data_IF_901723308916
#
_entry.id   IF_901723308916
#
_cell.length_a   1.000
_cell.length_b   1.000
_cell.length_c   1.000
_cell.angle_alpha   90.00
_cell.angle_beta   90.00
_cell.angle_gamma   90.00
#
_symmetry.space_group_name_H-M   'P 1'
#
loop_
_entity.id
_entity.type
_entity.pdbx_description
1 polymer ?
#
# COMPACT_ATOMS: atom_id res chain seq x y z
N UNK A 1 -5.05 -4.98 -28.89
CA UNK A 1 -3.67 -5.09 -28.00
C UNK A 1 -2.56 -4.85 -28.84
N UNK A 2 -1.62 -3.90 -28.27
CA UNK A 2 -0.42 -3.41 -28.93
C UNK A 2 0.38 -4.29 -29.74
N UNK A 3 0.99 -3.65 -31.11
CA UNK A 3 1.57 -5.09 -31.52
C UNK A 3 3.04 -5.31 -31.06
N UNK A 4 3.70 -4.65 -30.50
CA UNK A 4 4.98 -4.56 -29.75
C UNK A 4 4.45 -5.00 -28.12
N UNK A 5 3.50 -5.28 -27.50
CA UNK A 5 3.45 -5.49 -26.00
C UNK A 5 4.20 -6.97 -25.83
N UNK A 6 4.48 -7.68 -26.85
CA UNK A 6 5.41 -9.16 -26.42
C UNK A 6 6.81 -8.88 -26.19
N UNK A 7 7.38 -7.69 -26.98
CA UNK A 7 8.58 -7.10 -27.36
C UNK A 7 9.10 -6.53 -25.54
N UNK A 8 7.65 -6.08 -25.02
CA UNK A 8 8.24 -4.85 -23.92
C UNK A 8 7.98 -6.23 -22.83
N UNK A 9 7.46 -7.05 -22.48
CA UNK A 9 7.37 -8.31 -21.82
C UNK A 9 8.45 -9.08 -22.03
N UNK A 10 9.27 -9.60 -22.98
CA UNK A 10 9.89 -10.30 -22.97
C UNK A 10 11.46 -9.47 -22.84
N UNK A 11 11.46 -8.28 -23.09
CA UNK A 11 12.90 -7.53 -22.18
C UNK A 11 12.43 -7.66 -20.26
N UNK A 12 11.38 -7.20 -20.15
CA UNK A 12 11.30 -7.32 -18.46
C UNK A 12 11.27 -8.89 -18.22
N UNK A 13 11.24 -9.87 -18.94
CA UNK A 13 11.50 -11.29 -18.64
C UNK A 13 13.22 -12.14 -18.30
N UNK A 14 13.66 -10.57 -19.32
CA UNK A 14 15.44 -11.21 -19.71
C UNK A 14 16.54 -11.08 -18.54
N UNK A 15 16.82 -12.21 -17.62
CA UNK A 15 17.60 -12.32 -16.78
C UNK A 15 18.94 -11.03 -16.77
N UNK A 16 19.31 -10.34 -16.10
CA UNK A 16 20.51 -9.26 -15.74
C UNK A 16 19.92 -7.96 -15.90
N UNK A 17 18.60 -7.83 -16.96
CA UNK A 17 18.48 -6.36 -16.63
C UNK A 17 17.12 -6.05 -16.15
N UNK A 18 17.81 -5.49 -15.15
CA UNK A 18 16.71 -4.74 -13.88
C UNK A 18 16.32 -3.48 -15.10
N UNK A 19 15.05 -3.01 -14.11
CA UNK A 19 14.83 -1.22 -14.88
C UNK A 19 15.66 -0.50 -15.51
N UNK A 20 16.66 -0.11 -14.11
CA UNK A 20 17.61 0.69 -14.57
C UNK A 20 18.39 0.26 -16.02
N UNK A 21 18.96 -1.09 -16.42
CA UNK A 21 19.29 -1.13 -17.51
C UNK A 21 18.55 -1.48 -18.64
N UNK A 22 17.01 -1.73 -18.38
CA UNK A 22 16.15 -1.58 -19.26
C UNK A 22 15.71 -0.58 -19.89
N UNK A 23 15.86 0.52 -18.75
CA UNK A 23 15.56 2.16 -19.05
C UNK A 23 17.03 3.04 -20.09
N UNK A 24 17.90 2.41 -19.41
CA UNK A 24 18.85 2.72 -20.27
C UNK A 24 19.08 2.10 -21.49
N UNK A 25 18.73 1.12 -21.96
CA UNK A 25 18.54 0.62 -23.40
C UNK A 25 17.93 1.04 -24.28
N UNK A 26 16.24 1.26 -23.75
CA UNK A 26 15.40 2.10 -24.36
C UNK A 26 15.60 3.32 -24.57
N UNK A 27 16.49 4.34 -23.50
CA UNK A 27 16.71 5.76 -24.13
C UNK A 27 17.75 5.33 -25.25
N UNK A 28 18.58 4.59 -25.38
CA UNK A 28 19.56 4.61 -26.16
C UNK A 28 18.83 3.77 -28.13
N UNK A 29 18.74 2.64 -27.64
CA UNK A 29 17.79 2.27 -28.79
C UNK A 29 16.54 2.44 -29.34
N UNK A 30 15.61 2.77 -28.47
CA UNK A 30 14.15 3.61 -28.84
C UNK A 30 13.42 2.74 -28.43
N UNK A 31 13.31 1.19 -28.73
CA UNK A 31 12.24 0.27 -28.37
C UNK A 31 12.82 -1.00 -28.35
N UNK A 32 12.13 -1.55 -27.12
CA UNK A 32 12.51 -2.97 -26.97
C UNK A 32 13.04 -3.74 -28.04
N UNK A 33 11.91 -4.00 -29.79
CA UNK A 33 12.59 -4.61 -30.89
C UNK A 33 13.73 -4.18 -31.00
N UNK A 34 13.67 -3.07 -30.99
CA UNK A 34 15.65 -2.32 -31.60
C UNK A 34 16.85 -2.50 -30.66
N UNK A 35 15.93 -2.74 -29.22
CA UNK A 35 17.07 -3.56 -28.44
C UNK A 35 17.50 -5.22 -29.02
N UNK A 36 16.83 -5.73 -29.06
CA UNK A 36 16.45 -7.63 -29.27
C UNK A 36 17.08 -7.08 -31.08
N UNK A 37 16.94 -6.69 -31.53
CA UNK A 37 17.64 -6.65 -32.85
C UNK A 37 19.72 -5.91 -33.61
N UNK A 38 19.90 -5.43 -31.71
CA UNK A 38 20.90 -4.65 -31.78
C UNK A 38 22.36 -5.97 -31.73
N UNK A 39 23.39 -5.71 -32.04
CA UNK A 39 23.79 -6.84 -32.17
C UNK A 39 24.81 -6.98 -31.15
N UNK A 40 25.50 -7.86 -31.07
CA UNK A 40 26.57 -8.47 -29.63
C UNK A 40 27.30 -7.55 -29.26
N UNK A 41 28.12 -7.19 -30.30
CA UNK A 41 29.34 -5.96 -29.94
C UNK A 41 28.82 -4.92 -29.70
N UNK A 42 27.67 -4.28 -29.95
CA UNK A 42 26.76 -3.08 -29.18
C UNK A 42 26.05 -3.46 -27.79
N UNK A 43 25.61 -4.47 -27.62
CA UNK A 43 25.31 -4.91 -26.31
C UNK A 43 26.28 -4.86 -25.22
N UNK A 44 27.35 -5.44 -25.94
CA UNK A 44 28.86 -5.32 -24.88
C UNK A 44 29.07 -3.96 -24.48
N UNK A 45 29.36 -3.37 -25.20
CA UNK A 45 29.48 -2.05 -25.15
C UNK A 45 28.84 -1.41 -24.11
N UNK A 46 27.58 -1.56 -24.13
CA UNK A 46 26.86 -1.04 -23.06
C UNK A 46 26.33 -1.51 -21.51
N UNK A 47 27.53 -2.62 -21.78
CA UNK A 47 28.24 -3.02 -20.34
C UNK A 47 27.21 -4.41 -20.03
N UNK A 48 26.39 -5.04 -21.22
CA UNK A 48 25.87 -6.45 -20.55
C UNK A 48 26.47 -7.77 -20.76
N UNK A 49 25.94 -8.29 -19.68
CA UNK A 49 26.82 -10.02 -19.47
C UNK A 49 27.09 -10.52 -20.70
N UNK A 50 27.91 -11.55 -21.07
CA UNK A 50 27.55 -12.50 -22.16
C UNK A 50 26.65 -13.27 -21.94
N UNK A 51 26.25 -13.83 -20.61
CA UNK A 51 25.06 -14.61 -20.34
C UNK A 51 23.31 -13.49 -20.55
N UNK A 52 23.90 -12.49 -20.50
CA UNK A 52 22.05 -11.42 -20.63
C UNK A 52 21.95 -11.25 -21.89
N UNK A 53 23.63 -11.43 -22.96
CA UNK A 53 23.31 -11.28 -23.70
C UNK A 53 22.81 -12.07 -24.82
N UNK A 54 23.29 -13.31 -24.52
CA UNK A 54 23.00 -14.58 -24.93
C UNK A 54 21.21 -14.80 -24.85
N UNK A 55 20.73 -14.67 -23.66
CA UNK A 55 19.28 -14.62 -23.69
C UNK A 55 18.10 -13.63 -24.40
N UNK A 56 18.57 -12.59 -24.44
CA UNK A 56 18.58 -11.53 -25.26
C UNK A 56 18.27 -11.84 -27.02
N UNK A 57 19.46 -12.86 -26.87
CA UNK A 57 19.29 -13.07 -28.73
C UNK A 57 18.61 -14.55 -28.80
N UNK A 58 17.95 -15.18 -27.57
CA UNK A 58 16.99 -16.26 -27.82
C UNK A 58 16.13 -16.10 -28.52
N UNK A 59 15.45 -16.45 -29.31
CA UNK A 59 14.00 -16.08 -30.14
C UNK A 59 13.19 -17.05 -29.13
N UNK A 60 13.28 -18.04 -28.26
CA UNK A 60 12.58 -18.62 -27.20
C UNK A 60 11.75 -17.48 -25.89
N UNK A 61 12.67 -16.31 -26.02
CA UNK A 61 12.14 -15.23 -25.15
C UNK A 61 10.75 -14.69 -25.61
N UNK A 62 10.91 -14.66 -26.81
CA UNK A 62 9.53 -14.09 -27.23
C UNK A 62 8.41 -14.93 -27.42
N UNK A 63 8.90 -16.16 -27.37
CA UNK A 63 7.56 -17.09 -27.39
C UNK A 63 7.25 -16.95 -25.93
N UNK A 64 8.19 -17.09 -25.41
CA UNK A 64 7.38 -16.86 -23.88
C UNK A 64 6.96 -15.85 -23.45
N UNK A 65 7.30 -14.71 -23.53
CA UNK A 65 6.17 -13.72 -23.98
C UNK A 65 4.71 -13.53 -24.42
N UNK A 66 4.58 -14.59 -25.54
CA UNK A 66 3.23 -14.41 -26.05
C UNK A 66 2.74 -15.17 -24.95
N UNK A 67 3.50 -16.38 -25.07
CA UNK A 67 2.37 -17.25 -23.52
C UNK A 67 2.38 -16.61 -22.40
N UNK A 68 2.64 -15.95 -21.92
CA UNK A 68 2.70 -15.06 -20.68
C UNK A 68 1.44 -14.11 -20.93
N UNK A 69 1.55 -13.60 -22.49
CA UNK A 69 0.06 -12.69 -22.51
C UNK A 69 -1.48 -13.85 -23.11
N UNK A 70 -1.12 -14.42 -23.34
CA UNK A 70 -2.18 -15.74 -23.53
C UNK A 70 -3.13 -15.95 -22.08
N UNK A 71 -1.92 -16.14 -20.70
CA UNK A 71 -2.34 -16.45 -19.39
C UNK A 71 -2.37 -15.09 -18.93
N UNK A 72 -2.14 -14.18 -19.17
CA UNK A 72 -2.66 -12.94 -18.54
C UNK A 72 -3.97 -12.89 -18.98
N UNK A 73 -4.64 -12.84 -20.02
CA UNK A 73 -5.89 -13.19 -20.90
C UNK A 73 -7.08 -14.00 -20.15
N UNK A 74 -6.00 -15.12 -19.82
CA UNK A 74 -7.18 -15.84 -18.81
C UNK A 74 -7.44 -15.32 -17.24
N UNK A 75 -6.46 -14.32 -17.12
CA UNK A 75 -6.40 -13.76 -15.57
C UNK A 75 -7.22 -12.68 -15.40
N UNK A 76 -7.78 -12.02 -16.49
CA UNK A 76 -8.46 -11.03 -16.51
C UNK A 76 -7.78 -9.89 -16.31
N UNK A 77 -5.89 -10.20 -16.44
CA UNK A 77 -4.84 -8.90 -16.46
C UNK A 77 -4.34 -8.33 -17.38
N UNK A 78 -3.87 -7.20 -17.82
CA UNK A 78 -3.08 -6.59 -18.55
C UNK A 78 -2.13 -5.78 -18.21
N UNK A 79 -0.97 -5.60 -18.88
CA UNK A 79 0.29 -5.20 -18.89
C UNK A 79 0.30 -3.35 -19.48
N UNK A 80 0.77 -2.77 -18.62
CA UNK A 80 0.79 -1.17 -18.67
C UNK A 80 2.17 -0.92 -19.15
N UNK A 81 2.59 -0.35 -20.28
CA UNK A 81 4.11 -0.27 -20.41
C UNK A 81 4.45 1.01 -20.35
N UNK A 82 5.94 1.52 -20.08
CA UNK A 82 6.23 2.82 -19.60
C UNK A 82 5.68 3.79 -21.07
N UNK A 83 5.67 3.66 -22.19
CA UNK A 83 5.60 4.35 -23.21
C UNK A 83 4.02 4.30 -23.50
N UNK A 84 3.14 3.33 -22.58
CA UNK A 84 1.66 3.55 -22.24
C UNK A 84 1.11 5.09 -22.03
N UNK A 85 -0.26 5.81 -22.11
CA UNK A 85 -0.64 6.90 -21.97
C UNK A 85 -1.08 6.88 -20.61
N UNK A 86 -1.48 5.06 -20.04
CA UNK A 86 -2.28 4.98 -18.99
C UNK A 86 -1.13 5.00 -17.60
N UNK A 87 0.14 4.55 -18.26
CA UNK A 87 1.32 4.41 -17.75
C UNK A 87 1.57 5.93 -16.05
N UNK A 88 1.27 5.15 -14.99
CA UNK A 88 0.79 6.24 -13.57
C UNK A 88 1.96 7.28 -13.93
N UNK A 89 2.23 8.83 -13.98
CA UNK A 89 2.88 9.87 -13.89
C UNK A 89 3.97 9.60 -12.80
N UNK A 90 3.47 9.80 -11.72
CA UNK A 90 4.39 9.65 -10.59
C UNK A 90 5.32 8.56 -10.45
N UNK A 91 4.77 7.40 -10.88
CA UNK A 91 5.92 6.19 -11.16
C UNK A 91 6.60 5.92 -12.10
N UNK A 92 6.45 7.07 -13.26
CA UNK A 92 7.60 7.95 -14.63
C UNK A 92 8.53 8.09 -14.24
N UNK A 93 8.30 9.03 -13.11
CA UNK A 93 9.11 10.11 -12.28
C UNK A 93 10.46 9.53 -11.56
N UNK A 94 10.30 8.35 -11.01
CA UNK A 94 11.08 7.36 -10.36
C UNK A 94 12.64 7.29 -11.11
N UNK A 95 13.54 7.14 -10.57
CA UNK A 95 14.67 6.67 -10.67
C UNK A 95 14.89 5.29 -11.63
N UNK A 96 14.22 4.79 -11.42
CA UNK A 96 14.15 3.53 -12.00
C UNK A 96 13.23 2.55 -12.24
N UNK A 97 11.96 3.55 -13.33
CA UNK A 97 10.51 2.89 -13.26
C UNK A 97 10.70 1.58 -13.85
N UNK A 98 9.40 0.73 -13.70
CA UNK A 98 9.41 -0.39 -14.11
C UNK A 98 9.17 -0.53 -15.87
N UNK A 99 9.39 -0.70 -16.53
CA UNK A 99 9.37 -0.84 -18.27
C UNK A 99 7.84 -1.46 -18.48
N UNK A 100 7.58 -2.37 -17.64
CA UNK A 100 5.90 -3.07 -17.64
C UNK A 100 5.29 -3.51 -16.12
N UNK A 101 4.43 -2.89 -16.17
CA UNK A 101 3.32 -2.82 -14.82
C UNK A 101 2.06 -4.06 -15.26
N UNK A 102 2.44 -5.27 -14.66
CA UNK A 102 1.31 -6.46 -14.11
C UNK A 102 0.33 -5.78 -13.96
N UNK A 103 -0.91 -5.67 -14.29
CA UNK A 103 -2.29 -5.54 -13.42
C UNK A 103 -3.56 -6.02 -13.12
N UNK A 104 -4.00 -6.71 -12.33
CA UNK A 104 -5.33 -6.57 -11.77
C UNK A 104 -6.53 -5.75 -11.66
N UNK A 105 -7.75 -5.78 -12.11
CA UNK A 105 -8.66 -4.42 -11.45
C UNK A 105 -8.26 -3.46 -12.07
N UNK A 106 -8.86 -2.15 -11.98
CA UNK A 106 -8.78 -0.71 -12.86
C UNK A 106 -7.80 0.21 -11.94
N UNK A 107 -6.29 0.19 -12.27
CA UNK A 107 -5.85 0.45 -11.62
C UNK A 107 -6.23 2.13 -11.98
N UNK A 108 -6.34 2.51 -13.19
CA UNK A 108 -6.56 3.75 -13.89
C UNK A 108 -7.53 4.81 -13.00
N UNK A 109 -9.34 4.16 -12.46
CA UNK A 109 -9.82 4.66 -12.18
C UNK A 109 -9.24 4.73 -10.62
N UNK A 110 -8.41 3.71 -10.04
CA UNK A 110 -7.80 4.23 -8.42
C UNK A 110 -7.28 5.06 -8.87
N UNK A 111 -6.49 5.31 -9.75
CA UNK A 111 -5.32 7.01 -10.01
C UNK A 111 -6.06 8.26 -10.28
N UNK A 112 -7.16 8.24 -10.32
CA UNK A 112 -8.04 9.57 -11.00
C UNK A 112 -8.32 10.12 -9.17
N UNK A 113 -7.97 9.77 -8.05
CA UNK A 113 -7.47 9.95 -6.70
C UNK A 113 -6.29 10.14 -6.48
N UNK A 114 -5.67 11.28 -5.58
CA UNK A 114 -4.42 11.26 -4.85
C UNK A 114 -4.45 9.96 -4.25
N UNK A 115 -2.97 9.35 -4.18
CA UNK A 115 -2.92 8.08 -3.41
C UNK A 115 -2.01 8.19 -2.66
N UNK A 116 -2.16 7.84 -1.07
CA UNK A 116 -1.04 7.41 -0.27
C UNK A 116 -0.82 5.99 0.09
N UNK A 117 0.60 5.92 0.47
CA UNK A 117 1.18 4.51 0.64
C UNK A 117 0.60 4.43 2.09
N UNK A 118 -0.04 3.56 2.58
CA UNK A 118 0.18 2.76 4.11
C UNK A 118 0.64 2.03 4.27
N UNK A 119 2.03 1.80 5.46
CA UNK A 119 2.70 0.66 5.75
C UNK A 119 3.11 0.31 6.60
N UNK A 120 3.70 -0.95 7.09
CA UNK A 120 4.43 -1.10 8.73
C UNK A 120 4.46 -2.62 9.19
N UNK A 121 4.50 -2.62 10.33
CA UNK A 121 5.27 -4.07 10.72
C UNK A 121 4.23 -4.74 10.38
N UNK A 122 5.17 -6.32 9.79
CA UNK A 122 4.44 -7.21 9.69
C UNK A 122 3.66 -7.95 11.08
N UNK A 123 4.95 -7.65 12.25
CA UNK A 123 3.99 -7.99 13.47
C UNK A 123 3.89 -6.79 14.15
N UNK A 124 2.24 -5.75 13.99
CA UNK A 124 2.11 -4.82 14.60
C UNK A 124 1.41 -5.27 15.71
N UNK A 125 1.15 -4.23 16.74
CA UNK A 125 0.46 -4.38 17.80
C UNK A 125 -1.29 -4.41 17.39
N UNK A 126 -2.27 -4.49 17.97
CA UNK A 126 -3.68 -3.78 18.19
C UNK A 126 -4.02 -2.65 18.03
N UNK A 127 -3.15 -1.93 18.79
CA UNK A 127 -3.01 -0.75 18.25
C UNK A 127 -2.73 -0.01 17.33
N UNK A 128 -1.49 -0.98 16.19
CA UNK A 128 -1.16 -1.07 14.82
C UNK A 128 -1.87 -0.57 13.90
N UNK A 129 -2.68 -1.88 14.23
CA UNK A 129 -4.02 -2.60 13.35
C UNK A 129 -5.35 -1.33 13.35
N UNK A 130 -5.53 -1.26 14.64
CA UNK A 130 -6.49 0.06 14.86
C UNK A 130 -6.30 1.22 13.55
N UNK A 131 -5.46 1.25 14.16
CA UNK A 131 -5.04 2.67 13.84
C UNK A 131 -4.80 2.99 12.49
N UNK A 132 -4.16 1.53 11.73
CA UNK A 132 -4.32 1.64 10.31
C UNK A 132 -5.11 1.62 9.52
N UNK A 133 -6.24 0.63 10.06
CA UNK A 133 -7.97 0.39 9.75
C UNK A 133 -8.60 1.75 9.68
N UNK A 134 -8.37 2.43 11.17
CA UNK A 134 -8.85 4.09 11.08
C UNK A 134 -9.11 4.54 9.96
N UNK A 135 -7.45 5.09 9.83
CA UNK A 135 -6.89 6.47 9.36
C UNK A 135 -7.18 5.51 8.07
N UNK A 136 -6.93 4.59 7.54
CA UNK A 136 -7.19 4.37 6.17
C UNK A 136 -8.00 4.63 5.54
N UNK A 137 -9.38 3.96 6.73
CA UNK A 137 -11.04 4.06 6.38
C UNK A 137 -11.23 5.83 6.01
N UNK A 138 -10.62 6.23 6.96
CA UNK A 138 -11.18 8.00 6.96
C UNK A 138 -10.23 8.85 5.73
N UNK A 139 -9.11 8.45 5.11
CA UNK A 139 -8.19 8.80 3.97
C UNK A 139 -9.07 8.72 2.94
N UNK A 140 -9.44 7.46 2.65
CA UNK A 140 -10.16 7.05 1.50
C UNK A 140 -11.65 7.48 1.50
N UNK A 141 -12.57 7.65 2.62
CA UNK A 141 -13.88 8.27 2.88
C UNK A 141 -13.45 9.90 2.49
N UNK A 142 -12.75 10.37 2.41
CA UNK A 142 -12.33 11.66 1.96
C UNK A 142 -11.36 11.96 0.69
N UNK A 143 -11.52 10.49 -0.56
CA UNK A 143 -11.30 10.37 -1.71
C UNK A 143 -9.55 10.56 -2.40
N UNK A 144 -8.93 9.75 -1.01
CA UNK A 144 -7.48 9.51 -1.05
C UNK A 144 -7.70 7.57 -1.81
N UNK A 145 -7.04 7.31 -2.43
CA UNK A 145 -6.58 5.88 -2.89
C UNK A 145 -5.54 5.32 -1.90
N UNK A 146 -5.74 4.77 -1.04
CA UNK A 146 -4.99 3.72 -0.11
C UNK A 146 -4.09 2.71 -1.04
N UNK A 147 -2.18 2.70 -0.92
CA UNK A 147 -1.94 1.93 -1.55
C UNK A 147 -0.93 1.05 -0.12
N UNK A 148 -1.23 0.07 -0.46
CA UNK A 148 -0.16 -0.78 0.02
C UNK A 148 0.63 -2.25 -0.33
N UNK A 149 0.96 -3.13 0.56
CA UNK A 149 1.98 -4.21 0.40
C UNK A 149 1.22 -5.31 0.17
N UNK A 150 0.09 -5.43 0.75
CA UNK A 150 -0.89 -6.84 0.75
C UNK A 150 -0.49 -7.80 1.84
N UNK A 151 0.67 -7.35 2.58
CA UNK A 151 1.62 -8.12 3.28
C UNK A 151 0.57 -8.25 4.99
N UNK A 152 1.08 -9.09 5.81
CA UNK A 152 0.76 -9.29 7.17
C UNK A 152 0.74 -7.76 8.01
N UNK A 153 -0.05 -7.67 8.70
CA UNK A 153 -0.36 -6.49 9.57
C UNK A 153 -0.96 -5.06 9.19
N UNK A 154 0.03 -4.06 9.17
CA UNK A 154 -0.42 -3.05 8.71
C UNK A 154 -0.92 -2.83 7.33
N UNK A 155 -0.45 -3.56 6.59
CA UNK A 155 -0.72 -3.62 4.78
C UNK A 155 -1.70 -3.68 4.88
N UNK A 156 -2.58 -5.00 5.45
CA UNK A 156 -3.62 -6.00 5.37
C UNK A 156 -5.06 -5.07 6.26
N UNK A 157 -4.16 -4.56 7.13
CA UNK A 157 -5.17 -3.35 7.66
C UNK A 157 -5.96 -2.13 6.86
N UNK A 158 -4.66 -1.92 6.48
CA UNK A 158 -4.88 -0.57 5.23
C UNK A 158 -5.60 -0.88 4.35
N UNK A 159 -5.37 -1.65 3.85
CA UNK A 159 -6.40 -2.26 2.85
C UNK A 159 -7.84 -2.56 3.56
N UNK A 160 -8.13 -3.18 4.52
CA UNK A 160 -9.63 -3.33 5.03
C UNK A 160 -10.10 -2.07 5.21
N UNK A 161 -9.51 -1.14 5.83
CA UNK A 161 -9.80 0.23 6.05
C UNK A 161 -10.60 0.97 5.08
N UNK A 162 -9.51 0.84 4.11
CA UNK A 162 -9.97 1.71 2.86
C UNK A 162 -11.02 0.63 2.50
N UNK A 163 -11.43 -0.78 2.03
CA UNK A 163 -12.71 -1.06 1.63
C UNK A 163 -13.83 -1.10 2.27
N UNK A 164 -13.99 -0.74 3.85
CA UNK A 164 -14.66 -0.52 4.71
C UNK A 164 -15.57 0.91 4.28
N UNK A 165 -14.70 2.06 4.02
CA UNK A 165 -15.25 3.27 3.00
C UNK A 165 -15.90 2.91 1.80
N UNK A 166 -16.20 1.50 0.90
CA UNK A 166 -16.24 1.94 -0.75
C UNK A 166 -14.91 2.68 -1.18
N UNK A 167 -14.11 2.59 -0.69
CA UNK A 167 -12.59 3.83 -0.81
C UNK A 167 -12.05 2.87 -2.06
N UNK A 168 -11.23 3.13 -2.79
CA UNK A 168 -9.98 3.02 -3.76
C UNK A 168 -9.18 2.56 -3.26
N UNK A 169 -8.81 1.61 -3.28
CA UNK A 169 -7.15 0.60 -2.90
C UNK A 169 -6.32 -0.03 -3.93
N UNK A 170 -5.19 0.04 -3.88
CA UNK A 170 -3.83 -0.65 -5.08
C UNK A 170 -3.36 -1.59 -3.95
N UNK A 171 -2.87 -2.78 -4.47
CA UNK A 171 -1.95 -3.48 -3.30
C UNK A 171 -0.97 -3.71 -4.86
N UNK A 172 0.38 -3.24 -4.52
CA UNK A 172 1.33 -3.29 -4.73
C UNK A 172 2.58 -4.85 -4.63
N UNK A 173 2.58 -5.78 -5.27
CA UNK A 173 3.13 -7.11 -4.90
C UNK A 173 4.48 -7.42 -5.13
N UNK A 174 4.56 -8.47 -4.31
CA UNK A 174 6.26 -8.85 -4.84
C UNK A 174 6.45 -10.08 -5.56
N UNK A 175 5.13 -10.64 -6.10
CA UNK A 175 5.29 -11.85 -6.76
C UNK A 175 4.46 -11.48 -7.99
N UNK A 176 4.51 -12.60 -9.18
CA UNK A 176 3.71 -13.00 -10.03
C UNK A 176 2.15 -12.84 -9.90
N UNK A 177 1.61 -11.90 -10.25
CA UNK A 177 -0.20 -12.13 -10.56
C UNK A 177 -1.05 -13.57 -10.29
N UNK A 178 0.04 -14.45 -10.25
CA UNK A 178 -0.77 -15.81 -10.11
C UNK A 178 -0.87 -16.28 -8.92
N UNK A 179 0.22 -15.44 -8.04
CA UNK A 179 0.52 -16.24 -6.57
C UNK A 179 -0.07 -15.46 -5.81
N UNK A 180 -1.11 -15.17 -5.26
CA UNK A 180 -1.18 -14.96 -3.52
C UNK A 180 -0.45 -14.93 -2.40
N UNK A 181 0.22 -13.85 -2.02
CA UNK A 181 1.06 -13.80 -0.98
C UNK A 181 1.27 -13.25 -0.12
N UNK A 182 0.43 -13.23 1.07
CA UNK A 182 0.28 -14.53 1.70
C UNK A 182 -1.02 -14.87 1.30
N UNK A 183 -1.32 -16.29 1.32
CA UNK A 183 -1.77 -17.49 0.55
C UNK A 183 -3.43 -17.18 1.78
N UNK A 184 -3.15 -16.68 2.66
CA UNK A 184 -4.22 -16.29 3.97
C UNK A 184 -5.11 -15.00 3.09
N UNK A 185 -4.71 -13.97 2.05
CA UNK A 185 -5.38 -12.66 1.91
C UNK A 185 -5.83 -12.30 0.64
N UNK A 186 -6.25 -13.91 0.26
CA UNK A 186 -6.71 -14.13 -1.16
C UNK A 186 -8.20 -13.88 -1.38
N UNK A 187 -8.84 -13.73 -0.43
CA UNK A 187 -10.17 -12.73 -0.18
C UNK A 187 -9.63 -11.47 -0.15
N UNK A 188 -9.06 -10.87 0.41
CA UNK A 188 -8.80 -9.64 0.17
C UNK A 188 -8.34 -9.12 -0.79
N UNK A 189 -7.43 -9.80 -1.31
CA UNK A 189 -6.80 -9.36 -2.67
C UNK A 189 -8.17 -9.64 -4.06
N UNK A 190 -8.76 -10.08 -3.87
CA UNK A 190 -10.39 -10.28 -4.52
C UNK A 190 -11.00 -9.12 -4.46
N UNK A 191 -11.05 -8.60 -3.14
CA UNK A 191 -12.27 -6.93 -3.01
C UNK A 191 -11.10 -6.77 -3.36
N UNK A 192 -9.85 -6.60 -3.40
CA UNK A 192 -9.05 -5.27 -3.40
C UNK A 192 -8.69 -5.07 -5.18
N UNK A 193 -9.26 -6.24 -6.16
CA UNK A 193 -9.22 -5.95 -7.55
C UNK A 193 -10.91 -5.87 -7.89
N UNK A 194 -11.72 -6.03 -7.59
CA UNK A 194 -13.42 -5.22 -7.21
C UNK A 194 -13.48 -3.80 -7.34
N UNK A 195 -12.90 -3.13 -6.39
CA UNK A 195 -12.39 -2.14 -5.94
C UNK A 195 -11.21 -1.08 -5.72
N UNK A 196 -10.04 -1.69 -6.75
CA UNK A 196 -8.90 -1.17 -7.75
C UNK A 196 -8.18 -1.63 -8.15
N UNK A 197 -6.79 -2.39 -7.60
CA UNK A 197 -5.98 -3.31 -8.55
C UNK A 197 -5.10 -3.41 -7.45
N UNK A 198 -4.42 -4.82 -8.17
CA UNK A 198 -3.27 -5.43 -7.88
C UNK A 198 -2.24 -5.12 -8.82
N UNK A 199 -1.11 -4.67 -8.56
CA UNK A 199 0.06 -4.43 -9.28
C UNK A 199 0.95 -5.15 -9.36
N UNK A 200 1.65 -5.68 -10.13
CA UNK A 200 3.03 -6.47 -10.00
C UNK A 200 4.46 -5.99 -11.15
N UNK A 201 5.82 -5.73 -11.15
CA UNK A 201 6.25 -5.94 -11.64
C UNK A 201 6.88 -6.87 -12.52
N UNK A 202 6.47 -8.25 -11.63
CA UNK A 202 7.67 -9.18 -11.92
C UNK A 202 6.07 -9.90 -12.72
N UNK A 203 6.61 -10.84 -13.86
CA UNK A 203 6.01 -11.85 -14.87
C UNK A 203 5.04 -13.02 -13.70
N UNK A 204 4.29 -13.75 -14.78
CA UNK A 204 3.24 -14.32 -13.90
C UNK A 204 4.12 -15.62 -13.37
N UNK A 205 4.07 -16.52 -12.35
CA UNK A 205 4.76 -17.26 -11.53
C UNK A 205 6.06 -17.19 -10.93
N UNK A 206 6.37 -15.74 -10.96
CA UNK A 206 7.54 -15.30 -10.28
C UNK A 206 7.07 -15.94 -8.38
N UNK A 207 7.68 -16.72 -7.51
CA UNK A 207 7.60 -16.64 -6.11
C UNK A 207 7.51 -15.19 -5.24
N UNK A 208 6.72 -15.77 -4.29
CA UNK A 208 7.87 -14.57 -3.32
C UNK A 208 9.31 -14.68 -2.58
N UNK A 209 9.77 -14.27 -3.22
CA UNK A 209 11.08 -14.30 -2.81
C UNK A 209 11.66 -13.34 -1.80
N UNK A 210 12.42 -13.22 -0.68
CA UNK A 210 12.72 -12.60 0.04
C UNK A 210 13.11 -11.12 -0.31
N UNK A 211 13.81 -11.16 -1.31
CA UNK A 211 14.84 -9.78 -2.11
C UNK A 211 13.09 -9.07 -3.20
N UNK A 212 12.40 -9.90 -3.57
CA UNK A 212 11.24 -8.61 -4.68
C UNK A 212 10.47 -7.99 -3.59
N UNK A 213 10.88 -8.21 -1.97
CA UNK A 213 9.48 -7.10 -1.44
C UNK A 213 10.32 -5.76 -1.36
N UNK A 214 11.82 -5.64 -0.99
CA UNK A 214 12.28 -4.57 -0.53
C UNK A 214 12.12 -4.01 -2.15
N UNK A 215 12.68 -4.48 -3.01
CA UNK A 215 12.86 -3.96 -4.22
C UNK A 215 11.38 -3.55 -5.10
N UNK A 216 10.17 -4.28 -4.54
CA UNK A 216 8.98 -3.92 -4.69
C UNK A 216 8.43 -2.40 -4.37
N UNK A 217 9.20 -1.70 -3.32
CA UNK A 217 8.51 -0.82 -2.14
C UNK A 217 8.70 0.73 -2.98
N UNK A 218 9.74 0.43 -3.91
CA UNK A 218 9.86 1.68 -4.77
C UNK A 218 8.95 2.07 -5.91
N UNK A 219 8.18 1.32 -6.03
CA UNK A 219 6.38 0.92 -7.16
C UNK A 219 5.87 1.54 -6.37
N UNK A 220 5.43 1.10 -5.26
CA UNK A 220 4.55 1.39 -4.01
C UNK A 220 5.15 2.73 -3.41
N UNK A 221 5.72 3.75 -3.31
CA UNK A 221 6.46 4.91 -2.88
C UNK A 221 6.03 5.57 -4.48
N UNK A 222 6.31 5.29 -5.53
CA UNK A 222 6.73 5.60 -7.08
C UNK A 222 4.95 6.24 -7.27
N UNK A 223 3.87 5.30 -6.73
CA UNK A 223 2.54 5.60 -7.37
C UNK A 223 1.78 6.82 -5.89
N UNK A 224 2.60 7.23 -5.27
CA UNK A 224 1.94 7.82 -4.36
C UNK A 224 2.62 9.58 -4.04
N UNK A 225 1.77 10.30 -3.71
CA UNK A 225 2.01 11.21 -3.22
C UNK A 225 2.93 11.69 -1.74
N UNK A 226 3.16 10.20 -1.30
CA UNK A 226 3.50 10.26 0.40
C UNK A 226 3.58 8.88 0.90
N UNK A 227 3.95 8.62 2.11
CA UNK A 227 4.02 7.46 2.66
C UNK A 227 3.61 7.67 4.56
N UNK A 228 2.41 6.97 4.36
CA UNK A 228 2.36 7.11 6.04
C UNK A 228 2.65 5.34 6.49
N UNK A 229 3.40 5.51 7.69
CA UNK A 229 3.99 4.92 8.06
C UNK A 229 3.52 4.63 9.87
N UNK A 230 3.10 3.43 10.41
CA UNK A 230 1.77 3.21 11.38
C UNK A 230 2.62 2.72 12.31
N UNK A 231 3.33 1.47 12.11
CA UNK A 231 4.62 0.90 13.10
C UNK A 231 5.24 0.41 12.81
N UNK A 232 6.88 0.40 12.96
CA UNK A 232 7.84 0.24 12.44
C UNK A 232 8.88 -0.19 13.65
N UNK A 233 9.67 -1.69 13.85
CA UNK A 233 10.93 -1.45 14.49
C UNK A 233 12.07 -1.04 13.65
N UNK A 234 13.33 -0.76 14.51
CA UNK A 234 14.27 -0.11 13.91
C UNK A 234 14.57 -1.24 12.77
N UNK A 235 14.56 -2.23 12.52
CA UNK A 235 15.13 -3.03 11.57
C UNK A 235 13.60 -3.31 10.52
N UNK A 236 12.83 -2.78 10.50
CA UNK A 236 11.90 -2.95 9.28
C UNK A 236 11.53 -2.49 7.82
N UNK A 237 11.15 -3.59 7.40
CA UNK A 237 11.13 -3.11 5.66
C UNK A 237 10.59 -1.69 5.27
N UNK A 238 9.72 -1.51 6.03
CA UNK A 238 8.83 -0.41 5.74
C UNK A 238 9.83 1.10 6.11
N UNK A 239 10.37 1.25 6.74
CA UNK A 239 11.43 2.20 6.92
C UNK A 239 12.53 2.68 5.54
N UNK A 240 12.52 1.28 4.64
CA UNK A 240 13.28 1.23 3.61
C UNK A 240 12.03 2.19 2.74
N UNK A 241 10.57 1.67 2.45
CA UNK A 241 9.74 2.37 2.16
C UNK A 241 9.45 3.80 2.13
N UNK A 242 9.71 4.06 3.61
CA UNK A 242 10.18 5.92 4.35
C UNK A 242 11.10 6.52 3.16
N UNK A 243 12.32 5.51 3.18
CA UNK A 243 13.20 6.17 2.67
C UNK A 243 13.54 6.55 1.26
N UNK A 244 12.91 5.26 0.43
CA UNK A 244 12.36 5.68 -1.29
C UNK A 244 11.97 6.89 -1.12
N UNK A 245 10.43 6.58 -0.35
CA UNK A 245 9.71 7.66 -0.44
C UNK A 245 10.54 9.04 -0.53
N UNK A 246 11.59 9.31 0.41
CA UNK A 246 12.09 10.80 0.63
C UNK A 246 13.10 10.89 -0.94
N UNK A 247 13.67 9.74 -1.19
CA UNK A 247 14.59 9.75 -2.47
C UNK A 247 14.00 10.04 -3.41
N UNK A 248 12.49 9.94 -3.84
CA UNK A 248 11.48 10.22 -4.71
C UNK A 248 10.82 11.55 -4.59
N UNK A 249 11.37 12.09 -3.63
CA UNK A 249 10.46 13.56 -3.27
C UNK A 249 8.84 13.27 -3.07
N UNK A 250 8.83 12.60 -2.09
CA UNK A 250 7.72 11.78 -1.45
C UNK A 250 7.34 12.72 -0.18
N UNK A 251 6.38 13.13 0.47
CA UNK A 251 6.32 12.87 1.82
C UNK A 251 6.19 12.23 2.30
N UNK A 252 6.66 12.13 3.67
CA UNK A 252 6.72 11.05 4.76
C UNK A 252 6.22 11.66 6.14
N UNK A 253 5.15 10.35 6.29
CA UNK A 253 4.10 10.62 7.61
C UNK A 253 4.36 9.45 8.24
N UNK A 254 3.89 9.77 9.62
CA UNK A 254 4.37 8.52 10.80
C UNK A 254 3.53 8.81 11.79
N UNK A 255 2.81 7.62 12.61
CA UNK A 255 2.47 7.55 13.59
C UNK A 255 3.01 7.76 14.77
N UNK A 256 2.79 8.54 15.43
CA UNK A 256 3.41 8.66 16.85
C UNK A 256 2.96 7.29 17.84
N UNK A 257 3.82 6.82 18.55
CA UNK A 257 3.77 5.81 19.75
C UNK A 257 4.24 5.84 20.80
N UNK A 258 4.28 4.89 21.79
CA UNK A 258 5.02 5.11 22.54
C UNK A 258 6.55 4.17 22.52
N UNK A 259 7.28 5.33 23.73
CA UNK A 259 8.57 5.55 23.60
C UNK A 259 9.48 4.12 24.53
N UNK A 260 8.49 3.26 24.87
CA UNK A 260 8.61 2.14 25.32
C UNK A 260 8.67 0.56 24.24
N UNK A 261 7.50 0.97 23.57
CA UNK A 261 7.49 0.11 22.34
C UNK A 261 8.60 -0.40 21.35
N UNK A 262 9.03 -1.28 21.14
CA UNK A 262 9.43 -1.54 19.87
C UNK A 262 9.46 -1.46 18.06
N UNK A 263 8.04 -1.32 18.28
CA UNK A 263 6.82 -1.23 17.00
C UNK A 263 7.10 0.14 16.98
N UNK A 264 7.07 1.44 17.60
CA UNK A 264 7.24 2.60 17.79
C UNK A 264 8.53 3.78 17.39
N UNK A 265 9.54 2.76 17.37
CA UNK A 265 10.88 2.91 17.14
C UNK A 265 10.98 4.47 15.74
N UNK A 266 10.39 3.29 15.09
CA UNK A 266 10.78 3.67 13.58
C UNK A 266 9.74 4.77 12.94
N UNK A 267 8.64 4.99 13.53
CA UNK A 267 7.70 6.02 13.35
C UNK A 267 7.96 7.26 14.26
N UNK A 268 8.52 6.83 15.34
CA UNK A 268 8.98 8.06 16.26
C UNK A 268 10.17 8.70 15.65
N UNK A 269 11.39 7.87 15.09
CA UNK A 269 12.29 8.17 14.75
C UNK A 269 12.16 9.09 13.75
N UNK A 270 11.25 8.36 12.59
CA UNK A 270 11.13 9.26 11.44
C UNK A 270 10.47 10.63 11.65
N UNK A 271 9.45 11.00 12.50
CA UNK A 271 9.22 12.15 13.17
C UNK A 271 10.20 13.08 13.63
N UNK A 272 11.50 12.45 14.15
CA UNK A 272 12.58 13.60 14.89
C UNK A 272 13.52 13.64 13.47
N UNK A 273 12.98 12.99 12.18
CA UNK A 273 14.05 13.48 11.57
C UNK A 273 13.27 13.66 9.96
N UNK A 274 12.30 14.38 10.43
CA UNK A 274 11.60 15.57 9.93
C UNK A 274 10.14 15.07 9.20
N UNK A 275 9.60 13.71 9.03
CA UNK A 275 8.46 13.27 8.93
C UNK A 275 7.54 14.37 9.48
N UNK A 276 6.15 14.25 8.94
CA UNK A 276 5.07 14.63 9.75
C UNK A 276 4.55 13.84 10.32
N UNK A 277 3.84 14.15 11.50
CA UNK A 277 3.54 13.69 12.71
C UNK A 277 1.89 13.68 12.22
N UNK A 278 1.41 12.45 12.05
CA UNK A 278 -0.02 12.16 12.10
C UNK A 278 -1.35 11.40 13.38
N UNK A 279 -2.05 12.40 13.71
CA UNK A 279 -3.26 11.49 14.57
C UNK A 279 -4.28 11.71 13.51
N UNK A 280 -4.74 12.60 13.05
CA UNK A 280 -5.92 12.32 11.92
C UNK A 280 -5.87 12.47 10.61
N UNK A 281 -6.16 12.18 9.30
CA UNK A 281 -6.50 12.41 8.30
C UNK A 281 -6.18 13.36 7.52
N UNK A 282 -6.71 14.90 8.40
CA UNK A 282 -6.36 16.06 7.75
C UNK A 282 -4.78 16.41 8.33
N UNK A 283 -3.70 16.14 8.42
CA UNK A 283 -2.69 15.69 8.46
C UNK A 283 -1.98 15.79 7.55
N UNK A 284 -2.61 14.67 6.99
CA UNK A 284 -2.01 13.74 5.81
C UNK A 284 -1.97 15.30 4.62
N UNK A 285 -3.60 15.32 4.61
CA UNK A 285 -4.10 16.61 3.55
C UNK A 285 -3.55 17.34 3.33
N UNK A 286 -3.43 18.20 4.99
CA UNK A 286 -2.73 19.73 5.04
C UNK A 286 -1.36 19.45 4.08
N UNK A 287 -0.59 18.90 4.46
CA UNK A 287 0.90 18.35 3.43
C UNK A 287 0.72 18.05 2.49
N UNK A 288 -0.30 17.29 1.53
CA UNK A 288 0.38 17.13 0.52
C UNK A 288 -0.12 18.33 -0.69
N UNK A 289 0.91 17.94 -1.48
CA UNK A 289 1.25 18.79 -2.77
C UNK A 289 0.20 19.57 -3.24
N UNK A 290 -0.34 20.87 -4.34
CA UNK A 290 -1.05 21.13 -4.90
C UNK A 290 -2.15 20.88 -5.51
N UNK A 291 -0.99 20.18 -6.66
CA UNK A 291 -1.85 19.09 -7.34
C UNK A 291 -3.03 18.25 -7.04
N UNK A 292 -2.10 17.12 -6.09
CA UNK A 292 -3.26 16.16 -4.85
C UNK A 292 -4.20 17.09 -4.37
N UNK A 293 -4.39 18.32 -3.90
CA UNK A 293 -5.53 18.68 -3.25
C UNK A 293 -6.45 19.49 -4.42
N UNK A 294 -5.83 19.69 -5.44
CA UNK A 294 -6.91 20.29 -6.63
C UNK A 294 -7.34 18.66 -6.99
N UNK A 295 -6.98 17.59 -7.06
CA UNK A 295 -7.68 16.55 -7.54
C UNK A 295 -8.71 15.98 -6.35
N UNK A 296 -8.27 16.24 -5.00
CA UNK A 296 -9.35 15.97 -3.90
C UNK A 296 -10.53 16.77 -3.92
N UNK A 297 -10.43 18.33 -3.95
CA UNK A 297 -11.13 19.52 -3.54
C UNK A 297 -11.56 20.14 -4.97
N UNK A 298 -11.64 19.83 -6.19
CA UNK A 298 -11.83 20.70 -7.21
C UNK A 298 -11.09 21.51 -7.17
N UNK A 299 -10.94 22.65 -8.44
CA UNK A 299 -9.78 23.71 -8.34
C UNK A 299 -10.64 24.96 -7.54
N UNK A 300 -12.21 24.69 -6.95
CA UNK A 300 -12.52 25.61 -5.99
C UNK A 300 -12.52 25.68 -4.82
N UNK A 301 -10.89 26.08 -4.07
CA UNK A 301 -10.86 26.05 -2.93
C UNK A 301 -12.23 26.79 -1.40
N UNK A 302 -12.74 25.92 -1.06
CA UNK A 302 -13.66 26.68 0.22
C UNK A 302 -12.37 27.39 1.14
N UNK A 303 -12.64 28.85 1.27
CA UNK A 303 -11.88 29.66 1.87
C UNK A 303 -11.34 28.84 3.38
N UNK A 304 -10.18 29.42 3.90
CA UNK A 304 -9.87 28.80 5.14
C UNK A 304 -10.55 28.94 6.25
N UNK A 305 -11.30 27.66 6.68
CA UNK A 305 -11.92 27.78 7.77
C UNK A 305 -11.26 27.58 8.75
N UNK A 306 -10.95 28.91 9.45
CA UNK A 306 -10.26 28.64 11.08
C UNK A 306 -10.31 27.30 11.33
N UNK A 307 -9.25 26.90 11.73
CA UNK A 307 -9.05 25.67 12.67
C UNK A 307 -10.03 25.93 14.07
N UNK A 308 -10.95 25.97 14.03
CA UNK A 308 -11.25 25.60 15.50
C UNK A 308 -11.17 23.69 15.54
N UNK A 309 -10.46 23.47 16.35
CA UNK A 309 -10.27 21.91 16.94
C UNK A 309 -11.20 21.44 17.58
N UNK A 310 -12.29 21.58 16.71
CA UNK A 310 -13.76 20.85 17.99
C UNK A 310 -13.03 18.97 17.94
N UNK A 311 -12.93 18.94 18.78
CA UNK A 311 -12.96 17.22 18.73
C UNK A 311 -13.94 16.71 18.74
N UNK A 312 -13.87 15.75 17.62
CA UNK A 312 -15.13 14.68 16.12
C UNK A 312 -15.00 13.88 17.64
N UNK A 313 -15.85 14.38 18.31
CA UNK A 313 -17.05 12.85 19.21
C UNK A 313 -18.38 13.46 19.03
N UNK A 314 -18.41 12.79 17.38
CA UNK A 314 -20.54 12.94 17.15
C UNK A 314 -20.92 12.55 18.81
N UNK A 315 -21.35 12.88 19.16
CA UNK A 315 -22.31 12.61 20.37
C UNK A 315 -23.40 11.29 20.36
N UNK A 316 -22.27 9.93 20.15
CA UNK A 316 -23.45 8.82 19.64
C UNK A 316 -24.00 8.77 21.55
N UNK A 317 -25.31 8.72 21.65
CA UNK A 317 -26.19 8.22 22.79
C UNK A 317 -25.59 7.36 23.40
N UNK A 318 -24.72 7.30 24.24
CA UNK A 318 -24.28 6.45 24.92
C UNK A 318 -25.12 5.95 26.54
N UNK A 319 -25.20 5.10 26.74
CA UNK A 319 -25.87 4.82 27.99
C UNK A 319 -24.98 5.11 29.24
N UNK A 320 -24.97 4.97 30.37
CA UNK A 320 -24.21 5.82 31.44
C UNK A 320 -23.24 3.75 31.43
N UNK A 321 -23.72 2.66 31.48
CA UNK A 321 -23.22 1.51 31.30
C UNK A 321 -21.89 1.41 30.36
N UNK A 322 -22.13 1.70 28.90
CA UNK A 322 -21.52 2.40 28.00
C UNK A 322 -20.30 2.92 27.77
N UNK A 323 -20.90 4.21 28.44
CA UNK A 323 -19.82 5.02 28.55
C UNK A 323 -18.86 4.58 29.75
N UNK A 324 -19.39 3.81 31.06
CA UNK A 324 -18.51 3.31 31.95
C UNK A 324 -17.37 2.50 31.65
N UNK A 325 -17.72 1.42 30.29
CA UNK A 325 -16.69 0.65 29.51
C UNK A 325 -15.73 1.35 28.87
N UNK A 326 -16.13 2.12 28.19
CA UNK A 326 -15.61 2.80 27.28
C UNK A 326 -14.72 3.55 27.73
N UNK A 327 -14.32 3.88 29.29
CA UNK A 327 -13.58 4.54 29.93
C UNK A 327 -12.44 3.70 30.20
N UNK A 328 -12.98 2.11 30.81
CA UNK A 328 -11.92 1.75 31.49
C UNK A 328 -11.00 0.83 30.07
N UNK A 329 -11.72 0.78 29.23
CA UNK A 329 -11.54 -0.04 28.14
C UNK A 329 -9.88 1.06 27.44
N UNK A 330 -9.15 0.22 27.03
CA UNK A 330 -7.96 1.16 25.98
C UNK A 330 -7.62 0.90 24.69
N UNK A 331 -6.99 1.50 24.00
CA UNK A 331 -6.99 1.49 22.41
C UNK A 331 -5.79 0.49 21.86
N UNK A 332 -5.19 0.28 22.92
CA UNK A 332 -3.73 -0.72 22.83
C UNK A 332 -3.38 -2.08 23.60
N UNK A 333 -4.25 -1.92 24.81
CA UNK A 333 -4.38 -3.24 25.41
C UNK A 333 -6.00 -3.78 25.79
N UNK A 334 -6.07 -5.00 25.41
CA UNK A 334 -7.19 -5.41 25.19
C UNK A 334 -7.56 -5.74 26.67
N UNK A 335 -8.66 -6.11 27.14
CA UNK A 335 -8.84 -6.44 28.62
C UNK A 335 -10.07 -7.82 28.66
N UNK A 336 -9.71 -8.38 29.24
CA UNK A 336 -10.94 -9.98 29.79
C UNK A 336 -12.20 -9.43 29.98
N UNK A 337 -12.93 -10.25 30.06
CA UNK A 337 -14.94 -9.79 30.38
C UNK A 337 -14.74 -9.97 31.78
N UNK A 338 -13.68 -10.91 32.45
CA UNK A 338 -13.76 -11.07 33.93
C UNK A 338 -12.93 -9.29 34.30
N UNK A 339 -12.19 -8.87 34.45
CA UNK A 339 -11.52 -7.82 34.57
C UNK A 339 -12.56 -6.43 34.11
N UNK A 340 -12.97 -6.64 32.99
CA UNK A 340 -14.13 -5.56 33.02
C UNK A 340 -15.27 -5.51 34.35
N UNK A 341 -15.46 -7.26 34.36
CA UNK A 341 -16.77 -6.95 35.58
C UNK A 341 -16.37 -6.75 37.01
N UNK A 342 -14.78 -6.79 36.69
CA UNK A 342 -14.33 -6.16 38.28
C UNK A 342 -14.25 -4.78 38.57
N UNK A 343 -13.91 -4.29 37.51
CA UNK A 343 -13.27 -2.77 37.02
C UNK A 343 -14.88 -1.74 36.80
N UNK A 344 -15.21 -2.55 36.60
CA UNK A 344 -16.79 -1.55 36.08
C UNK A 344 -18.01 -1.76 37.12
N UNK A 345 -17.51 -2.69 38.28
CA UNK A 345 -18.21 -2.82 39.41
C UNK A 345 -20.48 -3.27 38.92
N UNK A 346 -20.26 -3.38 37.60
CA UNK A 346 -21.62 -4.12 36.79
C UNK A 346 -21.98 -5.06 37.22
N UNK A 347 -23.10 -5.53 37.20
CA UNK A 347 -23.54 -6.86 37.03
C UNK A 347 -23.40 -7.40 35.97
N UNK A 348 -23.01 -8.97 35.52
CA UNK A 348 -23.15 -9.61 34.35
C UNK A 348 -23.96 -9.44 32.80
N UNK A 349 -25.16 -9.29 33.23
CA UNK A 349 -26.07 -9.01 32.03
C UNK A 349 -26.57 -7.72 31.64
N UNK A 350 -25.84 -6.97 32.84
CA UNK A 350 -25.49 -5.46 32.24
C UNK A 350 -24.11 -4.82 31.65
N UNK A 351 -23.49 -5.49 32.14
CA UNK A 351 -21.68 -5.40 31.06
C UNK A 351 -22.06 -6.24 29.57
N UNK A 352 -22.71 -7.16 29.67
CA UNK A 352 -22.81 -7.91 28.50
C UNK A 352 -23.73 -6.99 27.11
N UNK A 353 -25.14 -6.50 27.65
CA UNK A 353 -25.84 -5.34 27.18
C UNK A 353 -24.87 -3.90 26.51
N UNK A 354 -23.74 -3.57 27.75
CA UNK A 354 -23.21 -2.76 27.33
C UNK A 354 -21.84 -3.25 26.30
N UNK A 355 -21.56 -4.02 26.29
CA UNK A 355 -20.37 -4.85 25.61
C UNK A 355 -21.19 -4.80 24.27
N UNK A 356 -22.35 -5.79 24.03
CA UNK A 356 -22.81 -5.44 22.64
C UNK A 356 -23.79 -4.05 22.17
N UNK A 357 -23.78 -3.64 23.18
CA UNK A 357 -24.75 -1.76 22.84
C UNK A 357 -23.08 -1.36 21.81
N UNK A 358 -21.99 -1.26 22.10
CA UNK A 358 -20.82 -0.94 21.98
C UNK A 358 -20.66 -1.22 20.92
N UNK A 359 -20.48 -2.73 20.81
CA UNK A 359 -19.72 -3.36 19.61
C UNK A 359 -20.85 -2.89 18.37
N UNK A 360 -21.77 -2.90 18.56
CA UNK A 360 -23.08 -2.77 17.43
C UNK A 360 -22.79 -0.90 17.33
N UNK A 361 -22.46 -0.10 18.11
CA UNK A 361 -22.10 1.20 17.78
C UNK A 361 -20.58 1.17 17.19
N UNK A 362 -19.95 0.28 16.43
CA UNK A 362 -18.96 -0.03 16.42
C UNK A 362 -17.33 0.80 17.39
N UNK A 363 -17.64 1.15 18.68
CA UNK A 363 -16.84 1.51 19.53
C UNK A 363 -15.82 0.56 19.92
N UNK A 364 -16.10 -0.58 20.13
CA UNK A 364 -14.79 -2.04 20.83
C UNK A 364 -15.12 -3.07 19.76
N UNK A 365 -14.57 -4.08 19.64
CA UNK A 365 -13.69 -5.04 19.11
C UNK A 365 -13.79 -6.38 19.82
N UNK A 366 -14.73 -7.17 19.61
CA UNK A 366 -14.52 -8.40 20.94
C UNK A 366 -13.14 -9.45 19.95
N UNK A 367 -11.78 -10.16 20.76
CA UNK A 367 -10.73 -10.38 20.54
C UNK A 367 -11.15 -12.04 21.03
N UNK A 368 -10.49 -13.01 20.08
CA UNK A 368 -10.50 -14.38 20.64
C UNK A 368 -10.18 -14.57 21.94
N UNK A 369 -10.65 -14.87 22.94
CA UNK A 369 -10.99 -15.58 24.45
C UNK A 369 -11.55 -14.21 24.80
N UNK A 370 -12.58 -14.07 24.51
CA UNK A 370 -13.49 -13.04 25.41
C UNK A 370 -13.03 -11.99 26.01
N UNK A 371 -11.85 -11.22 25.44
CA UNK A 371 -10.75 -10.32 25.58
C UNK A 371 -11.51 -8.84 24.60
N UNK A 372 -11.95 -8.09 25.15
CA UNK A 372 -12.58 -6.19 24.25
C UNK A 372 -11.52 -4.99 24.10
N UNK A 373 -11.23 -4.46 23.23
CA UNK A 373 -10.55 -3.48 23.07
C UNK A 373 -11.20 -2.55 22.73
N UNK A 374 -10.76 -0.62 22.91
CA UNK A 374 -11.83 0.50 22.20
C UNK A 374 -11.08 0.35 20.59
N UNK A 375 -12.07 0.62 19.87
CA UNK A 375 -12.12 1.37 18.54
C UNK A 375 -11.55 2.70 18.31
N UNK A 376 -11.05 3.00 17.31
CA UNK A 376 -10.37 4.59 17.30
C UNK A 376 -11.76 5.38 16.42
#
# INVERSE_FOLDING_TARGET
>A
MRADLADWIALNMVRGIGPRTANHLLSRYGSPASVFAASRLALQKEGLKPETIQELQDSSILEKANAEIERLEKLNAQVITLEDDEYPDLLREIHDPPIALYVRGDLQKALERPALAVVGSRRCSTYGVNVAESLSRDLASHGLTIVSGLARGIDAAAHRGALESSGQTIAVVGTGLENTYPKEHKKLEEQIIANGAVVSEFPLGTPPLPQNFPYRNRILSGLCFGVLIIEASEHSGSLITARLAYEQGREVFAVPGNITSQTSFGPNFLIKDGAKLVQIWRDVVDELPREAKEKLFGIERPAAAKSSVQPIFEAVDLSDGERKILEILSVDVPAHIDQLLISSEMNSPDLMNALLGLEMKDRIRQLPGKSFIKRI
#
